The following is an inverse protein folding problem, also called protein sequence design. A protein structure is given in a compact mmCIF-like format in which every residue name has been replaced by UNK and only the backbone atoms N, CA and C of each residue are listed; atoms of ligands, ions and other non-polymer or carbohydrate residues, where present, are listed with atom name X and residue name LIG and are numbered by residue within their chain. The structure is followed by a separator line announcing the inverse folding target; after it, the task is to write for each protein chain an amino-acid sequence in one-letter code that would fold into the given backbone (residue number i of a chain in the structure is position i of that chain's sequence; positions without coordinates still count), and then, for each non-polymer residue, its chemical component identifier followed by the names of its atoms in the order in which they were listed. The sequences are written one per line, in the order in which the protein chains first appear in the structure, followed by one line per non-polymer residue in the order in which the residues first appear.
data_IF_689074497090
#
_entry.id   IF_689074497090
#
_cell.length_a   1.000
_cell.length_b   1.000
_cell.length_c   1.000
_cell.angle_alpha   90.00
_cell.angle_beta   90.00
_cell.angle_gamma   90.00
#
_symmetry.space_group_name_H-M   'P 1'
#
loop_
_entity.id
_entity.type
_entity.pdbx_description
1 polymer ?
#
# COMPACT_ATOMS: atom_id res chain seq x y z
N UNK A 1 -1.78 -39.28 -5.79
CA UNK A 1 -1.79 -38.12 -6.60
C UNK A 1 -1.32 -37.17 -5.76
N UNK A 2 -0.16 -36.48 -5.39
CA UNK A 2 0.02 -35.85 -4.42
C UNK A 2 -0.80 -34.09 -4.74
N UNK A 3 -2.21 -34.06 -4.11
CA UNK A 3 -2.90 -32.78 -4.07
C UNK A 3 -2.03 -31.45 -4.31
N UNK A 4 -1.57 -30.87 -5.36
CA UNK A 4 -0.94 -29.65 -5.22
C UNK A 4 -1.76 -28.70 -4.21
N UNK A 5 -1.08 -27.89 -3.40
CA UNK A 5 -1.77 -27.49 -2.41
C UNK A 5 -1.45 -25.51 -3.52
N UNK A 6 -2.73 -24.97 -3.23
CA UNK A 6 -2.95 -23.72 -3.87
C UNK A 6 -3.20 -23.03 -2.67
N UNK A 7 -2.12 -21.58 -2.68
CA UNK A 7 -2.36 -20.52 -2.10
C UNK A 7 -2.55 -19.34 -3.00
N UNK A 8 -2.94 -18.68 -1.78
CA UNK A 8 -3.13 -16.79 -2.39
C UNK A 8 -2.55 -15.64 -1.32
N UNK A 9 -1.71 -15.21 -2.18
CA UNK A 9 -1.09 -14.20 -1.24
C UNK A 9 -1.67 -13.04 -2.12
N UNK A 10 -2.01 -12.21 -1.15
CA UNK A 10 -2.43 -10.86 -1.11
C UNK A 10 -2.08 -9.56 -0.96
N UNK A 11 -1.68 -8.43 -0.74
CA UNK A 11 -1.45 -7.35 0.17
C UNK A 11 -2.09 -6.16 -0.07
N UNK A 12 -2.28 -5.58 0.67
CA UNK A 12 -3.30 -3.87 0.96
C UNK A 12 -1.90 -3.15 1.35
N UNK A 13 -1.74 -2.29 0.92
CA UNK A 13 -1.08 -0.96 1.47
C UNK A 13 -2.66 0.32 1.97
N UNK A 14 -2.09 1.32 2.61
CA UNK A 14 -2.51 2.02 3.43
C UNK A 14 -3.36 3.14 2.62
N UNK A 15 -2.76 3.31 1.10
CA UNK A 15 -3.02 4.34 -0.03
C UNK A 15 -4.09 3.18 -1.06
N UNK A 16 -4.02 1.89 -1.08
CA UNK A 16 -4.51 1.36 -1.65
C UNK A 16 -6.50 1.06 -1.61
N UNK A 17 -7.46 1.83 -2.19
CA UNK A 17 -8.33 1.70 -1.63
C UNK A 17 -9.60 0.61 -2.05
N UNK A 18 -8.48 -1.11 -2.17
CA UNK A 18 -9.11 -2.14 -2.41
C UNK A 18 -9.21 -2.52 -1.06
N UNK A 19 -10.00 -3.29 -0.52
CA UNK A 19 -10.81 -3.95 0.58
C UNK A 19 -10.16 -5.63 0.60
N UNK A 20 -9.75 -6.04 1.59
CA UNK A 20 -9.39 -7.49 1.67
C UNK A 20 -10.72 -8.17 1.46
N UNK A 21 -12.02 -7.62 1.34
CA UNK A 21 -13.28 -8.51 0.96
C UNK A 21 -12.55 -9.19 -0.81
N UNK A 22 -12.29 -7.38 -1.35
CA UNK A 22 -11.84 -8.40 -3.27
C UNK A 22 -11.22 -9.09 -3.40
N UNK A 23 -9.76 -9.49 -2.50
CA UNK A 23 -9.09 -10.13 -2.72
C UNK A 23 -9.17 -12.06 -2.09
N UNK A 24 -9.92 -11.75 -0.91
CA UNK A 24 -10.88 -12.90 -0.81
C UNK A 24 -11.44 -13.76 -2.15
N UNK A 25 -12.57 -12.93 -2.40
CA UNK A 25 -13.38 -13.27 -4.16
C UNK A 25 -12.29 -13.48 -5.04
N UNK A 26 -11.46 -13.03 -5.26
CA UNK A 26 -10.51 -13.25 -6.43
C UNK A 26 -9.85 -14.75 -6.19
N UNK A 27 -9.55 -14.87 -5.24
CA UNK A 27 -8.85 -16.52 -4.09
C UNK A 27 -9.71 -17.52 -5.11
N UNK A 28 -11.30 -17.08 -4.33
CA UNK A 28 -12.22 -18.17 -4.54
C UNK A 28 -12.55 -18.51 -6.12
N UNK A 29 -12.74 -17.66 -6.48
CA UNK A 29 -12.56 -17.42 -8.20
C UNK A 29 -11.86 -18.06 -8.81
N UNK A 30 -10.35 -18.51 -8.28
CA UNK A 30 -9.48 -19.20 -8.66
C UNK A 30 -9.24 -20.71 -8.14
N UNK A 31 -10.74 -21.07 -7.09
CA UNK A 31 -10.48 -22.25 -6.64
C UNK A 31 -9.70 -22.16 -5.05
N UNK A 32 -8.93 -21.18 -4.60
CA UNK A 32 -8.39 -20.99 -3.27
C UNK A 32 -9.34 -20.86 -2.26
N UNK A 33 -9.02 -21.60 -1.04
CA UNK A 33 -9.85 -22.34 0.47
C UNK A 33 -9.65 -20.79 1.17
N UNK A 34 -10.51 -20.13 2.08
CA UNK A 34 -10.05 -18.85 2.78
C UNK A 34 -8.98 -19.17 3.58
N UNK A 35 -9.14 -20.65 4.20
CA UNK A 35 -7.45 -20.96 5.23
C UNK A 35 -6.19 -20.98 4.25
N UNK A 36 -6.51 -20.65 2.90
CA UNK A 36 -5.23 -20.58 1.91
C UNK A 36 -4.82 -19.24 1.56
N UNK A 37 -5.55 -18.77 2.23
CA UNK A 37 -5.35 -16.96 1.96
C UNK A 37 -4.76 -16.06 2.93
N UNK A 38 -3.73 -15.44 2.04
CA UNK A 38 -2.44 -15.00 3.23
C UNK A 38 -3.01 -13.54 2.67
N UNK A 39 -3.31 -12.19 3.35
CA UNK A 39 -3.14 -11.19 3.03
C UNK A 39 -2.54 -10.05 3.87
N UNK A 40 -1.18 -9.79 3.68
CA UNK A 40 -0.68 -8.25 4.65
C UNK A 40 -1.36 -6.84 4.48
N UNK A 41 -1.74 -6.86 5.55
CA UNK A 41 -2.42 -4.74 5.67
C UNK A 41 -1.64 -4.19 5.51
N UNK A 42 -2.05 -2.98 5.46
CA UNK A 42 -1.08 -1.38 5.49
C UNK A 42 0.31 -1.66 5.57
N UNK A 43 0.60 -2.75 4.65
CA UNK A 43 1.50 -2.90 4.42
C UNK A 43 2.61 -2.76 3.23
N UNK A 44 3.50 -1.87 3.12
CA UNK A 44 3.98 -1.15 1.75
C UNK A 44 4.78 -2.21 0.95
N UNK A 45 4.48 -2.32 -0.58
CA UNK A 45 5.34 -3.51 -1.44
C UNK A 45 6.46 -3.12 -1.45
N UNK A 46 6.92 -1.51 -1.61
CA UNK A 46 8.02 -0.96 -1.71
C UNK A 46 9.33 -0.75 -0.72
N UNK A 47 8.88 -0.30 0.70
CA UNK A 47 9.11 -0.10 2.28
C UNK A 47 9.69 -1.43 2.09
N UNK A 48 9.35 -2.33 2.49
CA UNK A 48 8.63 -3.77 3.49
C UNK A 48 9.02 -5.21 2.39
N UNK A 49 9.78 -5.20 2.69
CA UNK A 49 10.83 -6.56 2.19
C UNK A 49 9.69 -7.71 1.96
N UNK A 50 9.71 -8.70 1.37
CA UNK A 50 8.83 -9.86 1.76
C UNK A 50 8.69 -10.48 2.77
N UNK A 51 9.79 -11.18 2.79
CA UNK A 51 10.95 -11.80 3.92
C UNK A 51 10.75 -10.63 5.31
N UNK A 52 10.05 -10.02 5.53
CA UNK A 52 10.02 -9.05 6.88
C UNK A 52 7.89 -9.18 7.21
N UNK A 53 7.37 -9.68 6.01
CA UNK A 53 6.30 -9.53 6.42
C UNK A 53 5.51 -10.99 6.94
N UNK A 54 4.66 -10.86 7.47
CA UNK A 54 4.10 -11.84 8.19
C UNK A 54 3.15 -12.67 7.44
N UNK A 55 2.32 -12.24 6.64
CA UNK A 55 1.25 -13.27 6.13
C UNK A 55 2.06 -14.22 4.55
N UNK A 56 3.30 -13.21 4.17
CA UNK A 56 4.09 -13.83 3.11
C UNK A 56 4.75 -15.31 3.61
N UNK A 57 5.55 -14.72 5.14
CA UNK A 57 6.31 -15.59 5.35
C UNK A 57 5.09 -17.10 5.79
N UNK A 58 4.20 -16.87 6.41
CA UNK A 58 3.48 -18.00 6.16
C UNK A 58 3.14 -18.41 4.76
N UNK A 59 2.67 -18.09 3.64
CA UNK A 59 2.39 -18.21 2.76
C UNK A 59 3.81 -18.98 1.81
N UNK A 60 5.03 -18.53 2.15
CA UNK A 60 5.99 -19.11 1.79
C UNK A 60 6.66 -20.34 2.22
N UNK A 61 6.26 -20.43 3.88
CA UNK A 61 6.26 -21.69 4.49
C UNK A 61 5.61 -22.48 3.94
N UNK A 62 4.29 -22.38 3.33
CA UNK A 62 3.29 -23.16 3.23
C UNK A 62 3.56 -23.75 1.47
N UNK A 63 4.13 -23.04 1.10
CA UNK A 63 4.43 -23.59 -0.44
C UNK A 63 5.56 -24.92 -0.34
N UNK A 64 5.52 -25.74 -1.06
CA UNK A 64 6.02 -27.09 -0.76
C UNK A 64 6.42 -27.38 -2.71
N UNK A 65 7.48 -27.93 -2.71
CA UNK A 65 7.83 -28.25 -4.21
C UNK A 65 6.62 -29.08 -4.67
N UNK A 66 6.23 -27.99 -6.11
CA UNK A 66 5.15 -28.37 -6.55
C UNK A 66 3.85 -27.60 -6.14
N UNK A 67 3.76 -26.82 -5.57
CA UNK A 67 2.32 -26.08 -4.50
C UNK A 67 2.56 -25.14 -5.94
N UNK A 68 1.13 -24.14 -5.80
CA UNK A 68 0.63 -23.45 -6.61
C UNK A 68 0.49 -21.58 -5.96
N UNK A 69 1.39 -20.73 -6.15
CA UNK A 69 0.73 -19.66 -5.62
C UNK A 69 0.04 -18.50 -6.41
N UNK A 70 -1.25 -18.10 -5.77
CA UNK A 70 -1.86 -17.63 -6.19
C UNK A 70 -1.31 -15.92 -6.15
N UNK A 71 -1.38 -14.64 -7.12
CA UNK A 71 -1.36 -13.56 -7.19
C UNK A 71 -2.10 -12.69 -7.96
N UNK A 72 -2.31 -11.52 -7.70
CA UNK A 72 -3.59 -10.39 -8.34
C UNK A 72 -2.32 -10.05 -9.57
N UNK A 73 -1.01 -9.75 -8.91
CA UNK A 73 0.03 -9.23 -9.73
C UNK A 73 1.35 -9.81 -8.61
N UNK A 74 2.11 -9.26 -9.76
CA UNK A 74 3.74 -9.42 -9.11
C UNK A 74 4.28 -8.52 -8.16
N UNK A 75 3.53 -7.50 -8.22
CA UNK A 75 3.80 -6.19 -7.65
C UNK A 75 2.97 -6.25 -5.95
N UNK A 76 2.36 -7.19 -5.79
CA UNK A 76 2.09 -8.05 -4.70
C UNK A 76 2.69 -8.45 -3.38
N UNK A 77 3.71 -9.30 -4.07
CA UNK A 77 4.88 -9.81 -3.76
C UNK A 77 5.97 -8.71 -3.62
N UNK A 78 6.60 -7.83 -4.47
CA UNK A 78 7.60 -6.78 -4.42
C UNK A 78 7.21 -5.50 -5.23
N UNK A 79 7.51 -4.05 -4.60
CA UNK A 79 7.63 -3.57 -6.34
C UNK A 79 9.35 -3.11 -6.24
N UNK A 80 10.47 -3.57 -5.62
CA UNK A 80 11.68 -3.33 -6.19
C UNK A 80 12.16 -4.34 -6.51
N UNK A 81 12.98 -4.44 -7.73
CA UNK A 81 13.46 -5.17 -8.54
C UNK A 81 14.11 -6.30 -7.91
N UNK A 82 15.22 -5.75 -7.11
CA UNK A 82 15.73 -6.99 -6.72
C UNK A 82 15.16 -7.86 -5.67
N UNK A 83 14.43 -7.15 -4.66
CA UNK A 83 13.28 -7.98 -3.84
C UNK A 83 12.33 -8.87 -5.17
N UNK A 84 11.98 -8.75 -5.82
CA UNK A 84 10.77 -9.54 -6.31
C UNK A 84 11.87 -10.66 -7.46
N UNK A 85 13.01 -10.20 -7.84
CA UNK A 85 13.76 -11.56 -8.85
C UNK A 85 14.33 -12.40 -7.75
N UNK A 86 14.87 -11.29 -6.86
CA UNK A 86 15.22 -12.93 -5.74
C UNK A 86 14.39 -14.01 -5.30
N UNK A 87 13.06 -12.96 -4.88
CA UNK A 87 12.32 -13.90 -4.54
C UNK A 87 11.50 -14.70 -5.26
N UNK A 88 11.29 -14.30 -6.73
CA UNK A 88 10.79 -15.55 -7.13
C UNK A 88 11.69 -16.62 -8.11
N UNK A 89 12.77 -16.15 -7.75
CA UNK A 89 14.33 -17.60 -8.42
C UNK A 89 13.76 -18.68 -7.19
N UNK A 90 14.32 -17.84 -5.85
CA UNK A 90 13.76 -18.90 -4.48
C UNK A 90 12.37 -19.69 -5.24
N UNK A 91 11.13 -19.37 -5.52
CA UNK A 91 10.39 -19.89 -5.12
C UNK A 91 10.52 -20.87 -6.53
N UNK A 92 10.55 -20.83 -8.09
CA UNK A 92 11.13 -21.32 -8.95
C UNK A 92 12.64 -22.29 -8.72
N UNK A 93 13.21 -22.15 -7.73
CA UNK A 93 13.78 -23.11 -7.43
C UNK A 93 13.13 -24.53 -6.55
N UNK A 94 12.05 -24.04 -5.53
CA UNK A 94 11.70 -24.45 -4.72
C UNK A 94 10.39 -25.41 -5.55
N UNK A 95 10.37 -25.11 -7.13
CA UNK A 95 9.29 -26.08 -8.32
C UNK A 95 7.71 -25.33 -8.04
N UNK A 96 7.66 -24.03 -7.25
CA UNK A 96 6.79 -23.35 -7.29
C UNK A 96 5.96 -22.96 -8.46
N UNK A 97 4.98 -23.21 -8.89
CA UNK A 97 3.92 -22.12 -10.19
C UNK A 97 3.24 -21.19 -9.46
N UNK A 98 3.95 -19.84 -10.01
CA UNK A 98 3.26 -18.49 -9.76
C UNK A 98 1.95 -18.39 -11.06
N UNK A 99 0.52 -17.92 -10.21
CA UNK A 99 -0.06 -17.77 -11.31
C UNK A 99 -0.58 -16.34 -11.15
N UNK A 100 -0.75 -14.68 -12.07
CA UNK A 100 -1.28 -13.87 -11.84
C UNK A 100 -2.26 -13.68 -12.57
N UNK A 101 -3.47 -13.44 -11.56
CA UNK A 101 -4.59 -13.13 -11.91
C UNK A 101 -5.25 -12.10 -12.49
N UNK A 102 -4.48 -11.18 -12.74
CA UNK A 102 -4.39 -9.77 -13.86
C UNK A 102 -4.64 -10.33 -14.89
N UNK A 103 -3.87 -10.84 -15.60
CA UNK A 103 -3.56 -10.93 -16.78
C UNK A 103 -3.18 -12.60 -17.34
N UNK A 104 -3.36 -13.48 -16.55
CA UNK A 104 -3.18 -15.23 -17.13
C UNK A 104 -1.73 -15.23 -17.25
N UNK A 105 -1.00 -14.70 -16.78
CA UNK A 105 0.51 -15.10 -16.30
C UNK A 105 1.02 -15.94 -15.93
N UNK A 106 1.79 -17.10 -16.18
CA UNK A 106 2.12 -18.18 -15.58
C UNK A 106 3.65 -18.18 -15.14
N UNK A 107 4.15 -18.39 -14.39
CA UNK A 107 5.55 -18.80 -13.88
C UNK A 107 5.68 -20.17 -13.45
N UNK A 108 6.20 -21.24 -14.22
CA UNK A 108 6.27 -22.46 -14.01
C UNK A 108 8.07 -22.57 -13.51
N UNK A 109 7.61 -22.92 -11.84
CA UNK A 109 9.17 -23.68 -11.43
C UNK A 109 9.56 -25.02 -11.43
N UNK A 110 9.20 -26.13 -12.22
CA UNK A 110 9.06 -27.41 -12.44
C UNK A 110 8.95 -27.42 -14.56
N UNK A 111 9.45 -26.12 -14.78
CA UNK A 111 9.82 -26.18 -16.39
C UNK A 111 11.22 -27.02 -16.96
N UNK A 112 10.88 -27.80 -17.54
CA UNK A 112 12.67 -28.49 -17.45
C UNK A 112 13.08 -27.89 -18.60
N UNK A 113 12.37 -27.42 -19.81
CA UNK A 113 13.47 -27.35 -20.90
C UNK A 113 14.14 -25.99 -20.91
N UNK A 114 15.74 -25.91 -21.11
CA UNK A 114 16.10 -24.93 -21.04
C UNK A 114 15.77 -23.36 -21.79
N UNK A 115 15.31 -23.86 -23.24
CA UNK A 115 14.99 -22.41 -23.60
C UNK A 115 13.62 -21.60 -22.62
N UNK A 116 13.08 -22.34 -22.23
CA UNK A 116 11.50 -21.87 -21.46
C UNK A 116 11.82 -21.88 -20.07
N UNK A 117 12.85 -21.98 -19.78
CA UNK A 117 13.42 -21.53 -18.30
C UNK A 117 14.05 -20.51 -18.35
N UNK A 118 15.08 -20.31 -19.75
CA UNK A 118 15.90 -18.98 -19.55
C UNK A 118 14.66 -18.04 -20.02
N UNK A 119 13.64 -18.16 -20.98
CA UNK A 119 12.65 -17.01 -21.37
C UNK A 119 11.59 -16.89 -20.06
N UNK A 120 11.16 -17.32 -19.28
CA UNK A 120 10.38 -17.30 -18.21
C UNK A 120 11.53 -16.56 -16.95
N UNK A 121 13.00 -16.40 -16.95
CA UNK A 121 13.69 -16.08 -16.11
C UNK A 121 13.59 -14.30 -16.53
N UNK A 122 14.27 -14.37 -18.10
CA UNK A 122 14.08 -13.00 -18.70
C UNK A 122 12.91 -12.17 -18.66
N UNK A 123 11.83 -12.93 -18.84
CA UNK A 123 10.48 -11.97 -18.53
C UNK A 123 10.08 -11.58 -17.39
N UNK A 124 10.34 -12.83 -16.26
CA UNK A 124 10.64 -11.97 -14.95
C UNK A 124 11.53 -11.19 -14.07
N UNK A 125 12.70 -10.94 -14.92
CA UNK A 125 13.39 -9.91 -14.90
C UNK A 125 13.39 -8.59 -15.11
N UNK A 126 12.44 -8.59 -16.58
CA UNK A 126 12.20 -7.25 -17.26
C UNK A 126 10.88 -7.22 -16.20
N UNK A 127 9.96 -7.55 -16.39
CA UNK A 127 9.18 -7.37 -15.45
C UNK A 127 9.01 -6.63 -14.23
N UNK A 128 10.49 -7.22 -13.24
CA UNK A 128 10.34 -7.06 -12.07
C UNK A 128 11.36 -5.32 -12.39
N UNK A 129 11.86 -5.20 -13.22
CA UNK A 129 12.67 -4.03 -13.77
C UNK A 129 11.21 -2.76 -13.67
N UNK A 130 10.59 -3.19 -14.96
CA UNK A 130 9.10 -2.34 -15.26
C UNK A 130 8.34 -2.10 -14.31
N UNK A 131 8.41 -2.83 -13.13
CA UNK A 131 6.90 -2.71 -11.91
C UNK A 131 7.86 -1.52 -10.89
N UNK A 132 9.46 -1.46 -10.66
CA UNK A 132 10.28 -0.69 -10.23
C UNK A 132 10.07 1.05 -10.95
N UNK A 133 9.71 0.52 -12.02
CA UNK A 133 10.32 1.94 -12.75
C UNK A 133 8.51 2.25 -12.90
N UNK A 134 8.01 2.09 -12.81
CA UNK A 134 6.35 2.26 -12.55
C UNK A 134 6.43 3.30 -11.58
N UNK A 135 6.54 2.15 -10.60
CA UNK A 135 6.38 2.57 -8.93
C UNK A 135 7.63 3.90 -9.44
N UNK A 136 8.49 4.33 -9.38
CA UNK A 136 9.10 5.48 -9.68
C UNK A 136 8.73 6.96 -10.35
N UNK A 137 8.24 6.78 -11.46
CA UNK A 137 7.62 7.56 -12.00
C UNK A 137 6.19 7.80 -11.45
N UNK A 138 5.31 7.57 -11.31
CA UNK A 138 4.11 7.64 -10.64
C UNK A 138 4.36 8.36 -9.24
N UNK A 139 5.61 8.16 -8.46
CA UNK A 139 5.89 8.85 -7.04
C UNK A 139 6.63 10.20 -7.33
N UNK A 140 7.32 9.99 -8.22
CA UNK A 140 7.87 11.58 -9.22
C UNK A 140 6.53 12.38 -9.67
N UNK A 141 5.77 11.72 -10.46
CA UNK A 141 4.44 12.58 -11.03
C UNK A 141 3.97 13.08 -9.66
N UNK A 142 3.17 12.10 -8.79
CA UNK A 142 3.12 12.71 -7.58
C UNK A 142 3.53 13.75 -6.50
N UNK A 143 4.78 14.17 -6.77
CA UNK A 143 5.65 14.80 -6.03
C UNK A 143 5.34 16.32 -6.93
N UNK A 144 5.47 16.27 -8.23
CA UNK A 144 5.29 17.34 -9.13
C UNK A 144 3.96 18.10 -8.95
N UNK A 145 2.86 17.13 -8.97
CA UNK A 145 1.60 17.57 -8.31
C UNK A 145 1.43 18.28 -7.44
N UNK A 146 2.19 17.99 -6.43
CA UNK A 146 2.02 18.41 -5.07
C UNK A 146 2.82 19.69 -5.07
N UNK A 147 3.74 19.55 -5.77
CA UNK A 147 4.74 20.81 -5.68
C UNK A 147 3.93 22.20 -6.39
N UNK A 148 3.22 21.80 -7.72
CA UNK A 148 2.19 22.59 -8.53
C UNK A 148 1.02 22.71 -7.82
N UNK A 149 0.12 21.76 -7.25
CA UNK A 149 -0.68 22.53 -6.22
C UNK A 149 -0.22 23.49 -5.12
N UNK A 150 1.25 23.42 -4.28
CA UNK A 150 1.76 23.98 -2.97
C UNK A 150 1.63 25.52 -3.50
N UNK A 151 2.39 25.77 -4.98
CA UNK A 151 2.73 27.18 -5.73
C UNK A 151 1.62 27.77 -5.98
N UNK A 152 0.53 26.80 -6.24
CA UNK A 152 -1.03 27.28 -6.47
C UNK A 152 -1.81 27.97 -5.70
N UNK A 153 -1.12 28.01 -4.60
CA UNK A 153 -2.41 27.72 -3.12
C UNK A 153 -3.10 27.12 -2.43
N UNK A 154 -3.43 26.07 -3.31
CA UNK A 154 -4.65 24.49 -3.11
C UNK A 154 -4.46 24.06 -1.69
N UNK A 155 -3.18 23.93 -1.17
CA UNK A 155 -2.82 23.26 -0.26
C UNK A 155 -3.39 24.86 1.29
N UNK A 156 -3.98 24.26 1.45
CA UNK A 156 -4.51 25.68 2.54
C UNK A 156 -4.48 25.02 3.96
N UNK A 157 -4.40 23.94 4.33
CA UNK A 157 -4.56 23.45 5.24
C UNK A 157 -6.43 23.41 5.56
N UNK A 158 -5.97 22.72 7.09
CA UNK A 158 -7.84 21.86 7.35
C UNK A 158 -8.37 23.40 7.23
N UNK A 159 -9.64 23.33 7.06
CA UNK A 159 -10.26 24.96 6.83
C UNK A 159 -10.75 24.93 8.33
N UNK A 160 -10.76 25.94 8.54
CA UNK A 160 -10.70 26.47 10.45
C UNK A 160 -12.29 26.60 10.64
N UNK A 161 -12.49 25.43 11.64
CA UNK A 161 -13.44 25.40 12.41
C UNK A 161 -14.24 26.04 13.01
N UNK A 162 -13.86 27.21 13.30
CA UNK A 162 -14.29 28.63 14.15
C UNK A 162 -13.77 30.15 13.32
N UNK A 163 -14.51 30.66 13.82
CA UNK A 163 -13.93 32.19 13.38
C UNK A 163 -13.15 32.93 14.92
N UNK A 164 -11.78 32.86 14.46
CA UNK A 164 -10.57 33.25 15.30
C UNK A 164 -10.74 34.87 15.43
N UNK A 165 -11.33 35.90 14.18
CA UNK A 165 -11.60 36.99 14.60
C UNK A 165 -12.86 37.38 15.36
N UNK A 166 -13.69 36.54 15.42
CA UNK A 166 -14.93 36.91 16.32
C UNK A 166 -14.60 36.22 17.88
N UNK A 167 -14.06 35.53 17.70
CA UNK A 167 -13.73 34.77 19.60
C UNK A 167 -12.39 36.15 19.81
N UNK A 168 -11.70 36.47 19.06
CA UNK A 168 -11.10 37.17 19.53
C UNK A 168 -11.55 38.95 19.95
N UNK A 169 -12.37 39.09 19.10
CA UNK A 169 -13.20 40.61 19.10
C UNK A 169 -14.26 40.74 20.49
N UNK A 170 -15.21 39.53 20.47
CA UNK A 170 -15.78 39.14 21.86
C UNK A 170 -14.94 39.37 23.31
N UNK A 171 -13.78 38.24 23.31
CA UNK A 171 -13.04 38.36 24.20
C UNK A 171 -12.33 39.93 24.73
N UNK A 172 -12.02 40.61 23.95
CA UNK A 172 -11.54 41.62 23.98
C UNK A 172 -12.80 42.99 24.31
N UNK A 173 -14.04 42.60 23.69
CA UNK A 173 -14.74 43.62 23.94
C UNK A 173 -15.83 43.41 25.72
N UNK A 174 -15.29 42.15 25.80
CA UNK A 174 -15.79 41.74 27.23
C UNK A 174 -14.86 41.79 28.59
N UNK A 175 -13.68 41.69 28.26
CA UNK A 175 -12.84 41.69 29.00
C UNK A 175 -12.42 40.52 29.87
N UNK A 176 -13.01 38.97 28.96
CA UNK A 176 -13.02 37.80 29.45
C UNK A 176 -12.01 37.08 29.44
N UNK A 177 -11.66 36.02 30.39
CA UNK A 177 -10.67 35.05 30.18
C UNK A 177 -11.21 33.93 29.63
N UNK A 178 -9.50 33.35 29.08
CA UNK A 178 -9.30 32.32 28.11
C UNK A 178 -10.14 31.22 28.09
N UNK A 179 -10.64 30.79 29.43
CA UNK A 179 -11.56 30.04 29.53
C UNK A 179 -13.33 30.09 29.76
N UNK A 180 -13.79 31.77 29.83
CA UNK A 180 -15.11 32.07 29.45
C UNK A 180 -15.70 32.40 28.57
N UNK A 181 -14.16 32.73 27.48
CA UNK A 181 -14.46 32.63 25.89
C UNK A 181 -14.35 30.99 25.54
N UNK A 182 -13.65 30.30 26.15
CA UNK A 182 -13.62 29.05 25.80
C UNK A 182 -14.97 28.46 25.76
N UNK A 183 -16.00 28.27 27.00
CA UNK A 183 -17.04 28.30 27.05
C UNK A 183 -18.12 28.58 26.44
N UNK A 184 -18.18 30.05 26.10
CA UNK A 184 -18.64 30.65 25.00
C UNK A 184 -18.88 30.31 23.76
N UNK A 185 -17.78 29.90 23.48
CA UNK A 185 -17.80 29.91 22.17
C UNK A 185 -17.58 28.13 21.82
N UNK A 186 -18.20 27.16 23.02
CA UNK A 186 -17.81 25.92 22.71
C UNK A 186 -16.64 25.27 21.98
N UNK A 187 -15.40 25.65 22.13
CA UNK A 187 -14.34 25.59 21.62
C UNK A 187 -13.76 25.54 22.83
N UNK A 188 -12.34 24.48 22.39
CA UNK A 188 -10.90 24.73 23.25
C UNK A 188 -9.87 25.57 23.26
N UNK A 189 -9.48 25.56 25.09
CA UNK A 189 -8.86 26.91 25.10
C UNK A 189 -7.39 27.39 24.67
N UNK A 190 -6.94 26.38 23.71
CA UNK A 190 -5.69 26.45 22.71
C UNK A 190 -6.42 27.07 21.64
N UNK A 191 -7.81 26.97 21.08
CA UNK A 191 -8.58 27.34 20.02
C UNK A 191 -8.28 29.36 20.45
N UNK A 192 -8.77 29.25 21.76
CA UNK A 192 -9.03 30.89 22.44
C UNK A 192 -7.30 31.10 21.71
N UNK A 193 -6.33 30.48 22.40
CA UNK A 193 -4.85 31.14 22.58
C UNK A 193 -4.72 31.42 21.14
N UNK A 194 -5.24 30.37 20.25
CA UNK A 194 -4.74 30.83 18.71
C UNK A 194 -4.92 31.74 18.45
N UNK A 195 -6.52 31.84 18.46
CA UNK A 195 -7.01 33.05 18.27
C UNK A 195 -6.41 34.43 18.33
N UNK A 196 -6.25 34.44 19.64
CA UNK A 196 -5.62 35.68 20.13
C UNK A 196 -4.37 36.27 19.32
N UNK A 197 -3.11 35.08 19.18
CA UNK A 197 -2.14 35.36 18.61
C UNK A 197 -2.23 35.75 16.73
N UNK A 198 -3.06 35.01 16.46
CA UNK A 198 -3.04 34.78 14.73
C UNK A 198 -3.54 36.14 14.20
N UNK A 199 -4.68 36.55 14.92
CA UNK A 199 -5.23 38.05 14.42
C UNK A 199 -4.58 39.36 14.89
N UNK A 200 -3.41 38.96 15.49
CA UNK A 200 -2.22 40.06 15.99
C UNK A 200 -1.66 40.44 14.81
N UNK A 201 -1.16 39.72 13.88
CA UNK A 201 -0.64 39.38 12.55
C UNK A 201 -1.11 39.95 11.25
N UNK A 202 -2.20 39.82 11.08
CA UNK A 202 -3.17 40.90 9.89
C UNK A 202 -3.44 41.69 10.17
#
# INVERSE_FOLDING_TARGET
MQIMRKLYYGRISTTDGQSSASQYDDARAHGVQDKDVFIDEGVSGYHVAPDAREQWRKAEHDLRHGGILIVRWLDRISRRYGELHRTMQRLMALGVRVECTLNGMTFDGNERDPILKATRDAVLAFMAAQGEADYKNRAEMQRRGVAIAKAAGKYRGRARSHDYAAIKAWREEHGASIRETAEKFGVGTATVKRACVEASSA
#
